data_IF_155114649924
#
_entry.id   IF_155114649924
#
_cell.length_a   1.000
_cell.length_b   1.000
_cell.length_c   1.000
_cell.angle_alpha   90.00
_cell.angle_beta   90.00
_cell.angle_gamma   90.00
#
_symmetry.space_group_name_H-M   'P 1'
#
loop_
_entity.id
_entity.type
_entity.pdbx_description
1 polymer ?
#
# COMPACT_ATOMS: atom_id res chain seq x y z
N UNK A 1 -9.51 -28.90 -11.14
CA UNK A 1 -9.39 -27.87 -11.78
C UNK A 1 -9.56 -26.88 -10.84
N UNK A 2 -8.66 -26.01 -10.77
CA UNK A 2 -8.56 -24.62 -9.86
C UNK A 2 -8.69 -23.28 -11.09
N UNK A 3 -9.12 -22.66 -11.07
CA UNK A 3 -9.51 -21.33 -11.85
C UNK A 3 -8.72 -20.80 -12.43
N UNK A 4 -8.69 -20.22 -13.22
CA UNK A 4 -7.74 -19.29 -14.01
C UNK A 4 -8.45 -18.04 -14.07
N UNK A 5 -7.73 -17.10 -12.80
CA UNK A 5 -7.52 -15.86 -12.91
C UNK A 5 -6.45 -15.39 -12.50
N UNK A 6 -5.28 -15.00 -13.56
CA UNK A 6 -3.89 -14.42 -13.53
C UNK A 6 -4.22 -13.78 -11.80
N UNK A 7 -4.88 -13.25 -11.51
CA UNK A 7 -4.06 -12.33 -10.12
C UNK A 7 -3.92 -13.38 -8.89
N UNK A 8 -3.14 -13.26 -8.31
CA UNK A 8 -2.48 -13.44 -7.28
C UNK A 8 -2.77 -12.86 -5.75
N UNK A 9 -3.74 -13.93 -4.77
CA UNK A 9 -4.06 -12.87 -3.62
C UNK A 9 -2.73 -13.31 -3.03
N UNK A 10 -2.79 -12.41 -1.79
CA UNK A 10 -1.73 -12.38 -0.92
C UNK A 10 -1.97 -12.68 0.16
N UNK A 11 -1.49 -13.32 1.14
CA UNK A 11 -2.18 -13.48 2.40
C UNK A 11 -1.24 -12.52 3.63
N UNK A 12 -1.72 -12.09 4.31
CA UNK A 12 -0.74 -11.20 5.13
C UNK A 12 0.29 -12.04 6.40
N UNK A 13 1.41 -11.58 6.21
CA UNK A 13 2.42 -12.16 7.49
C UNK A 13 1.98 -11.23 8.86
N UNK A 14 2.67 -11.97 9.94
CA UNK A 14 2.89 -11.70 10.82
C UNK A 14 3.27 -9.83 11.03
N UNK A 15 4.47 -10.04 10.06
CA UNK A 15 5.20 -8.82 9.51
C UNK A 15 4.73 -7.71 9.22
N UNK A 16 3.82 -8.29 8.05
CA UNK A 16 2.77 -7.03 7.28
C UNK A 16 1.86 -6.48 8.82
N UNK A 17 1.42 -7.55 9.60
CA UNK A 17 0.51 -6.00 10.67
C UNK A 17 1.23 -5.95 11.59
N UNK A 18 2.12 -5.97 11.68
CA UNK A 18 3.23 -5.05 12.98
C UNK A 18 3.42 -4.14 12.16
N UNK A 19 4.12 -4.01 10.82
CA UNK A 19 4.44 -2.89 10.26
C UNK A 19 3.19 -2.16 9.82
N UNK A 20 2.11 -2.54 9.74
CA UNK A 20 1.00 -1.83 9.33
C UNK A 20 0.45 -0.64 11.11
N UNK A 21 0.69 -1.44 12.13
CA UNK A 21 0.57 -0.88 13.28
C UNK A 21 1.32 -0.02 13.98
N UNK A 22 2.52 0.17 13.36
CA UNK A 22 3.60 0.70 13.26
C UNK A 22 3.43 2.17 12.28
N UNK A 23 2.50 2.27 11.49
CA UNK A 23 2.42 2.49 10.09
C UNK A 23 1.12 3.80 10.54
N UNK A 24 0.03 3.06 11.22
CA UNK A 24 -1.40 3.99 11.37
C UNK A 24 -0.55 4.97 12.75
N UNK A 25 0.48 3.95 13.69
CA UNK A 25 0.71 5.15 14.73
C UNK A 25 1.57 6.46 14.19
N UNK A 26 2.21 6.12 13.51
CA UNK A 26 3.18 6.93 12.56
C UNK A 26 2.89 8.18 11.90
N UNK A 27 1.29 7.68 11.36
CA UNK A 27 0.45 8.95 10.64
C UNK A 27 -0.65 8.93 11.28
N UNK A 28 -0.85 9.38 12.43
CA UNK A 28 -1.63 9.46 13.65
C UNK A 28 -2.83 10.90 12.86
N UNK A 29 -2.25 11.74 12.42
CA UNK A 29 -2.82 12.83 11.52
C UNK A 29 -3.95 12.54 10.37
N UNK A 30 -3.26 11.41 9.87
CA UNK A 30 -4.14 10.90 8.77
C UNK A 30 -4.99 9.30 9.22
N UNK A 31 -5.99 9.88 8.26
CA UNK A 31 -7.40 8.57 8.56
C UNK A 31 -7.28 7.80 7.53
N UNK A 32 -5.99 6.84 7.68
CA UNK A 32 -5.45 5.86 7.42
C UNK A 32 -6.32 4.76 8.20
N UNK A 33 -7.11 3.86 7.36
CA UNK A 33 -7.60 2.37 7.79
C UNK A 33 -6.53 1.46 7.99
N UNK A 34 -6.60 0.92 9.09
CA UNK A 34 -5.74 -0.43 9.08
C UNK A 34 -5.62 -1.22 7.63
N UNK A 35 -6.65 -1.80 6.68
CA UNK A 35 -6.46 -2.17 5.42
C UNK A 35 -5.61 -0.99 4.71
N UNK A 36 -5.54 0.00 4.76
CA UNK A 36 -4.36 0.60 4.27
C UNK A 36 -2.79 0.46 4.72
N UNK A 37 -2.75 0.59 5.51
CA UNK A 37 -1.74 0.29 6.41
C UNK A 37 -0.95 -0.87 6.17
N UNK A 38 -2.12 -2.15 5.91
CA UNK A 38 -1.55 -3.46 5.42
C UNK A 38 -0.96 -3.68 4.03
N UNK A 39 -1.84 -2.84 3.31
CA UNK A 39 -1.67 -3.02 1.77
C UNK A 39 -0.20 -2.29 1.95
N UNK A 40 -0.10 -1.14 2.16
CA UNK A 40 1.63 -0.63 2.24
C UNK A 40 2.49 -1.23 3.00
N UNK A 41 2.51 -1.94 3.95
CA UNK A 41 3.19 -3.29 4.51
C UNK A 41 3.52 -4.20 3.46
N UNK A 42 2.79 -4.66 2.80
CA UNK A 42 3.28 -5.88 1.54
C UNK A 42 3.57 -5.04 0.02
N UNK A 43 3.32 -4.20 -0.26
CA UNK A 43 3.50 -3.41 -1.38
C UNK A 43 5.23 -2.98 -0.95
N UNK A 44 5.86 -2.30 0.21
CA UNK A 44 7.00 -2.43 0.69
C UNK A 44 7.65 -3.87 0.55
N UNK A 45 7.22 -5.34 1.35
CA UNK A 45 7.80 -6.44 1.85
C UNK A 45 8.45 -6.67 -0.12
N UNK A 46 7.33 -6.88 -0.84
CA UNK A 46 7.09 -7.31 -1.51
C UNK A 46 7.63 -6.24 -3.33
N UNK A 47 7.87 -4.96 -3.04
CA UNK A 47 9.03 -3.76 -3.34
C UNK A 47 7.85 -3.43 -4.97
N UNK A 48 6.73 -3.87 -4.33
CA UNK A 48 5.49 -3.14 -5.23
C UNK A 48 5.26 -1.64 -5.45
N UNK A 49 5.50 -1.03 -6.34
CA UNK A 49 5.65 0.30 -6.35
C UNK A 49 4.44 1.28 -6.79
N UNK A 50 3.60 0.23 -7.73
CA UNK A 50 2.25 0.41 -8.84
C UNK A 50 1.34 0.13 -8.62
N UNK A 51 0.19 1.19 -7.74
CA UNK A 51 -1.07 0.83 -7.40
C UNK A 51 -2.25 1.55 -8.30
N UNK A 52 -3.14 0.46 -8.30
CA UNK A 52 -4.30 0.25 -8.91
C UNK A 52 -5.53 0.52 -8.14
N UNK A 53 -5.50 2.11 -7.75
CA UNK A 53 -6.72 2.94 -6.62
C UNK A 53 -6.91 4.14 -6.96
N UNK A 54 -8.16 4.62 -6.68
CA UNK A 54 -8.77 5.70 -6.60
C UNK A 54 -8.90 6.56 -5.25
N UNK A 55 -8.40 5.48 -4.30
CA UNK A 55 -8.20 6.27 -2.57
C UNK A 55 -6.59 7.40 -2.88
N UNK A 56 -6.77 8.69 -2.33
CA UNK A 56 -5.75 9.27 -2.65
C UNK A 56 -4.52 9.29 -0.85
N UNK A 57 -5.00 8.47 0.26
CA UNK A 57 -4.38 7.84 0.96
C UNK A 57 -3.11 7.10 0.44
N UNK A 58 -2.79 6.46 -0.69
CA UNK A 58 -1.51 6.20 -1.43
C UNK A 58 -0.52 7.15 -2.25
N UNK A 59 -1.68 8.43 -1.78
CA UNK A 59 -0.68 9.38 -2.39
C UNK A 59 -0.10 10.24 -1.22
N UNK A 60 -0.57 9.53 0.00
CA UNK A 60 -0.18 10.77 1.11
C UNK A 60 1.03 9.96 1.60
N UNK A 61 0.72 8.47 1.90
CA UNK A 61 1.64 7.45 2.59
C UNK A 61 3.42 7.76 1.59
N UNK A 62 4.28 7.46 2.60
CA UNK A 62 5.75 7.85 2.27
C UNK A 62 6.41 6.69 3.08
N UNK A 63 7.35 6.17 1.92
CA UNK A 63 8.20 4.85 2.16
C UNK A 63 9.82 4.74 1.64
N UNK A 64 10.16 3.89 2.28
CA UNK A 64 11.65 3.93 2.04
C UNK A 64 13.07 4.76 3.22
N UNK A 65 13.89 5.09 2.85
CA UNK A 65 15.14 5.85 3.30
C UNK A 65 14.46 7.20 3.49
N UNK A 66 14.55 7.49 4.86
CA UNK A 66 14.07 9.36 5.12
C UNK A 66 12.73 9.42 4.42
N UNK A 67 11.54 8.16 4.23
CA UNK A 67 10.14 8.13 3.34
C UNK A 67 10.34 9.13 1.95
N UNK A 68 11.38 8.84 1.28
CA UNK A 68 11.77 9.37 -0.15
C UNK A 68 10.96 9.23 -1.34
N UNK A 69 10.02 7.97 -1.23
CA UNK A 69 9.59 7.29 -1.90
C UNK A 69 7.93 7.31 -1.84
N UNK A 70 7.66 7.20 -3.24
CA UNK A 70 5.73 7.84 -3.19
C UNK A 70 5.63 5.83 -4.29
N UNK A 71 4.18 5.84 -3.70
CA UNK A 71 3.81 5.07 -4.59
C UNK A 71 3.00 5.46 -6.06
N UNK A 72 3.30 4.98 -6.71
CA UNK A 72 2.57 5.28 -8.38
C UNK A 72 0.59 4.60 -8.55
N UNK A 73 0.20 5.97 -8.24
CA UNK A 73 -1.40 5.33 -8.52
C UNK A 73 -1.88 5.49 -9.82
N UNK A 74 -2.29 4.56 -10.17
CA UNK A 74 -2.84 4.15 -11.52
C UNK A 74 -4.64 4.26 -11.60
N UNK A 75 -5.60 4.32 -12.52
CA UNK A 75 -4.67 4.93 -13.64
C UNK A 75 -4.23 7.02 -13.57
N UNK A 76 -3.14 7.22 -14.02
CA UNK A 76 -2.32 8.47 -13.55
C UNK A 76 -3.96 9.25 -14.27
N UNK A 77 -4.07 10.08 -13.44
CA UNK A 77 -4.77 11.08 -13.73
C UNK A 77 -4.87 12.00 -15.15
N UNK A 78 -5.75 11.69 -15.79
CA UNK A 78 -5.59 12.10 -17.44
C UNK A 78 -5.54 13.72 -17.49
N UNK A 79 -4.54 14.18 -17.61
CA UNK A 79 -3.74 15.36 -17.67
C UNK A 79 -5.23 15.93 -19.07
N UNK A 80 -6.40 16.73 -18.41
CA UNK A 80 -7.27 17.56 -19.52
C UNK A 80 -6.92 19.10 -19.12
#
# INVERSE_FOLDING_TARGET
>A
MVDKSDIKVICLTEHDLEAAWHTINAYADQSFSFTDCTTFSIMERLRISDVFTFDHHFLIYRYGLHRQKAFTCLPEKSIN
#
